data_IF_764076139874
#
_entry.id   IF_764076139874
#
_cell.length_a   1.000
_cell.length_b   1.000
_cell.length_c   1.000
_cell.angle_alpha   90.00
_cell.angle_beta   90.00
_cell.angle_gamma   90.00
#
_symmetry.space_group_name_H-M   'P 1'
#
loop_
_entity.id
_entity.type
_entity.pdbx_description
1 polymer ?
#
# COMPACT_ATOMS: atom_id res chain seq x y z
N UNK A 1 24.85 -5.97 -11.95
CA UNK A 1 23.82 -6.13 -12.16
C UNK A 1 22.46 -5.42 -12.92
N UNK A 2 21.30 -5.95 -13.22
CA UNK A 2 20.89 -5.02 -13.91
C UNK A 2 19.89 -3.95 -12.93
N UNK A 3 19.62 -2.69 -14.08
CA UNK A 3 18.43 -2.19 -13.11
C UNK A 3 16.94 -2.82 -13.37
N UNK A 4 15.79 -2.66 -12.40
CA UNK A 4 14.53 -3.51 -12.69
C UNK A 4 13.91 -2.66 -12.16
N UNK A 5 12.50 -2.49 -12.53
CA UNK A 5 11.53 -1.90 -11.63
C UNK A 5 10.24 -2.84 -11.00
N UNK A 6 9.80 -3.15 -10.05
CA UNK A 6 9.30 -4.55 -9.54
C UNK A 6 8.01 -3.66 -8.95
N UNK A 7 6.82 -5.21 -9.17
CA UNK A 7 5.39 -4.49 -9.05
C UNK A 7 5.56 -5.94 -7.97
N UNK A 8 4.37 -5.23 -6.83
CA UNK A 8 3.91 -6.07 -5.91
C UNK A 8 2.66 -6.73 -5.95
N UNK A 9 2.50 -7.93 -6.03
CA UNK A 9 1.38 -8.42 -6.35
C UNK A 9 0.86 -9.68 -5.14
N UNK A 10 -0.11 -10.04 -5.56
CA UNK A 10 -0.42 -10.97 -4.03
C UNK A 10 -0.76 -12.64 -5.00
N UNK A 11 0.09 -13.58 -4.68
CA UNK A 11 -0.04 -14.51 -5.25
C UNK A 11 0.11 -15.54 -3.91
N UNK A 12 -1.10 -16.35 -3.84
CA UNK A 12 -1.98 -17.39 -2.75
C UNK A 12 -1.49 -17.15 -1.74
N UNK A 13 -2.44 -15.99 -1.38
CA UNK A 13 -2.03 -14.89 -0.20
C UNK A 13 -0.43 -14.12 0.06
N UNK A 14 0.34 -14.24 -0.44
CA UNK A 14 1.79 -13.92 -0.23
C UNK A 14 1.99 -13.03 -1.46
N UNK A 15 2.79 -11.64 -0.93
CA UNK A 15 2.95 -10.66 -1.55
C UNK A 15 4.59 -11.47 -2.48
N UNK A 16 4.05 -10.96 -3.67
CA UNK A 16 5.57 -11.26 -4.39
C UNK A 16 6.10 -10.22 -4.94
N UNK A 17 7.66 -10.08 -5.08
CA UNK A 17 8.11 -8.94 -6.15
C UNK A 17 8.24 -9.08 -7.87
N UNK A 18 7.85 -9.17 -8.57
CA UNK A 18 7.89 -9.13 -9.86
C UNK A 18 8.72 -8.23 -10.48
N UNK A 19 9.72 -8.60 -11.05
CA UNK A 19 10.95 -7.86 -11.47
C UNK A 19 10.33 -7.90 -12.91
N UNK A 20 10.60 -6.62 -13.22
CA UNK A 20 10.57 -6.35 -15.29
C UNK A 20 11.24 -5.00 -15.43
N UNK A 21 11.87 -5.13 -16.76
CA UNK A 21 12.92 -4.45 -17.45
C UNK A 21 11.86 -4.09 -18.62
N UNK A 22 10.92 -3.64 -18.92
CA UNK A 22 9.82 -3.31 -19.58
C UNK A 22 9.71 -1.91 -19.50
N UNK A 23 10.16 -1.00 -18.48
CA UNK A 23 10.12 0.20 -18.13
C UNK A 23 11.40 1.28 -17.92
N UNK A 24 11.32 2.60 -17.32
CA UNK A 24 12.07 3.06 -17.17
C UNK A 24 13.98 2.50 -16.24
N UNK A 25 13.01 1.18 -15.67
CA UNK A 25 14.10 0.93 -15.21
C UNK A 25 14.83 1.39 -13.72
N UNK A 26 13.99 2.42 -13.29
CA UNK A 26 14.78 3.14 -12.10
C UNK A 26 14.53 2.51 -10.60
N UNK A 27 14.44 1.31 -10.35
CA UNK A 27 14.41 0.56 -9.15
C UNK A 27 13.16 1.11 -8.72
N UNK A 28 12.03 1.39 -9.36
CA UNK A 28 11.06 1.92 -8.42
C UNK A 28 10.15 0.64 -8.26
N UNK A 29 9.38 0.73 -7.21
CA UNK A 29 8.56 -0.43 -6.40
C UNK A 29 7.26 -0.04 -6.74
N UNK A 30 6.52 -0.61 -7.69
CA UNK A 30 5.00 -0.53 -7.84
C UNK A 30 3.99 -1.43 -7.32
N UNK A 31 2.87 -0.48 -6.69
CA UNK A 31 1.73 -1.20 -5.86
C UNK A 31 0.58 -1.00 -6.82
N UNK A 32 -0.92 -0.99 -6.42
CA UNK A 32 -1.81 -0.90 -6.80
C UNK A 32 -2.35 0.55 -6.97
N UNK A 33 -2.28 1.22 -7.71
CA UNK A 33 -2.95 2.67 -7.57
C UNK A 33 -1.33 3.72 -8.22
N UNK A 34 -0.08 3.11 -8.07
CA UNK A 34 1.02 3.61 -8.49
C UNK A 34 0.77 4.09 -10.26
N UNK A 35 1.20 4.86 -10.24
CA UNK A 35 2.06 5.43 -11.48
C UNK A 35 3.64 4.79 -11.96
N UNK A 36 2.99 3.91 -13.00
CA UNK A 36 4.32 3.68 -13.42
C UNK A 36 5.23 4.44 -14.47
N UNK A 37 6.43 4.71 -14.27
CA UNK A 37 7.89 5.40 -15.28
C UNK A 37 7.69 4.79 -16.41
N UNK A 38 8.18 5.41 -17.39
CA UNK A 38 8.10 4.77 -18.58
C UNK A 38 6.83 3.61 -19.40
N UNK A 39 5.93 4.15 -18.53
CA UNK A 39 4.66 3.12 -19.20
C UNK A 39 4.06 4.44 -20.23
N UNK A 40 3.46 3.71 -21.30
CA UNK A 40 2.71 3.74 -22.61
C UNK A 40 1.55 4.62 -22.27
N UNK A 41 0.92 5.15 -22.57
CA UNK A 41 -0.77 5.87 -22.82
C UNK A 41 -1.81 4.93 -22.92
N UNK A 42 -2.94 4.91 -22.29
CA UNK A 42 -4.43 3.57 -22.99
C UNK A 42 -4.15 2.55 -21.80
N UNK A 43 -4.70 1.25 -22.57
CA UNK A 43 -4.88 0.41 -22.05
C UNK A 43 -3.63 -0.96 -21.94
N UNK A 44 -2.82 -0.88 -21.32
CA UNK A 44 -1.80 -1.89 -21.27
C UNK A 44 -1.67 -3.49 -20.55
N UNK A 45 -1.87 -4.58 -21.13
CA UNK A 45 -1.49 -5.30 -20.15
C UNK A 45 -0.56 -6.41 -20.75
N UNK A 46 0.49 -6.32 -19.76
CA UNK A 46 1.33 -7.30 -20.02
C UNK A 46 1.50 -8.95 -18.91
N UNK A 47 2.09 -9.54 -19.59
CA UNK A 47 2.12 -10.90 -18.53
C UNK A 47 3.17 -11.52 -18.83
N UNK A 48 3.47 -12.16 -17.70
CA UNK A 48 4.50 -13.11 -17.61
C UNK A 48 4.87 -14.61 -16.73
N UNK A 49 5.25 -15.38 -16.92
CA UNK A 49 5.57 -16.60 -16.49
C UNK A 49 6.06 -16.41 -14.86
N UNK A 50 5.85 -17.38 -13.41
CA UNK A 50 6.40 -16.96 -11.93
C UNK A 50 6.53 -18.88 -12.08
N UNK A 51 7.91 -19.10 -11.68
CA UNK A 51 8.18 -19.92 -11.26
C UNK A 51 8.17 -20.01 -9.56
N UNK A 52 7.48 -20.95 -8.72
CA UNK A 52 7.73 -21.08 -7.31
C UNK A 52 7.94 -22.11 -6.75
N UNK A 53 8.64 -22.06 -6.12
CA UNK A 53 9.46 -23.31 -4.40
C UNK A 53 7.95 -23.48 -3.79
N UNK A 54 8.49 -24.22 -3.42
CA UNK A 54 7.59 -25.59 -2.21
C UNK A 54 6.79 -24.21 -1.21
N UNK A 55 7.29 -23.17 -0.94
CA UNK A 55 7.53 -22.43 0.07
C UNK A 55 6.37 -20.56 -0.51
N UNK A 56 6.24 -21.18 -1.68
CA UNK A 56 5.89 -20.15 -2.61
C UNK A 56 6.68 -18.73 -2.97
N UNK A 57 7.57 -19.02 -2.82
CA UNK A 57 8.68 -18.30 -3.14
C UNK A 57 8.90 -18.02 -4.39
N UNK A 58 8.89 -16.85 -5.23
CA UNK A 58 9.68 -16.37 -6.32
C UNK A 58 11.27 -17.43 -6.72
N UNK A 59 11.33 -18.21 -7.70
CA UNK A 59 12.64 -18.82 -8.38
C UNK A 59 12.75 -18.27 -9.88
N UNK A 60 14.01 -17.64 -9.92
CA UNK A 60 14.86 -16.82 -10.88
C UNK A 60 15.97 -17.80 -11.24
N UNK A 61 16.25 -18.83 -10.75
CA UNK A 61 17.50 -19.49 -11.19
C UNK A 61 16.70 -21.04 -11.51
N UNK A 62 17.78 -21.43 -12.78
CA UNK A 62 17.59 -22.24 -13.11
C UNK A 62 18.09 -23.70 -12.57
N UNK A 63 18.67 -23.88 -11.47
CA UNK A 63 19.39 -25.04 -10.42
C UNK A 63 18.07 -25.19 -9.41
N UNK A 64 17.41 -23.93 -9.29
CA UNK A 64 16.02 -24.53 -7.76
C UNK A 64 15.11 -24.72 -8.56
N UNK A 65 14.53 -25.43 -7.60
CA UNK A 65 13.24 -27.02 -8.26
C UNK A 65 11.64 -26.05 -7.84
N UNK A 66 11.39 -25.51 -9.34
CA UNK A 66 10.05 -25.26 -9.52
C UNK A 66 9.20 -26.09 -9.52
N UNK A 67 8.61 -25.93 -8.47
CA UNK A 67 6.99 -26.40 -7.46
C UNK A 67 5.97 -26.38 -8.61
N UNK A 68 5.78 -25.28 -8.51
CA UNK A 68 4.73 -24.16 -9.15
C UNK A 68 4.76 -23.37 -10.13
N UNK A 69 4.40 -23.36 -11.26
CA UNK A 69 4.35 -22.44 -12.52
C UNK A 69 2.79 -21.27 -12.59
N UNK A 70 3.22 -20.55 -12.43
CA UNK A 70 1.76 -19.30 -12.63
C UNK A 70 2.09 -18.33 -14.05
N UNK A 71 0.68 -17.98 -14.51
CA UNK A 71 0.68 -16.96 -15.55
C UNK A 71 -0.05 -16.05 -14.88
N UNK A 72 1.00 -14.83 -14.50
CA UNK A 72 0.64 -13.32 -14.29
C UNK A 72 0.34 -12.40 -15.48
N UNK A 73 -0.95 -11.62 -15.12
CA UNK A 73 -1.02 -10.25 -15.96
C UNK A 73 -1.31 -9.13 -15.14
N UNK A 74 -0.42 -8.18 -15.62
CA UNK A 74 -0.15 -6.84 -14.80
C UNK A 74 -0.89 -5.78 -15.92
N UNK A 75 -2.18 -5.29 -15.46
CA UNK A 75 -3.06 -4.08 -16.03
C UNK A 75 -2.41 -2.80 -16.07
N UNK A 76 -1.77 -2.02 -16.76
CA UNK A 76 -1.87 -0.40 -16.74
C UNK A 76 -2.61 0.77 -17.51
N UNK A 77 -3.78 1.50 -16.93
CA UNK A 77 -4.46 2.08 -17.40
C UNK A 77 -3.97 3.51 -17.73
N UNK A 78 -3.74 4.12 -18.35
CA UNK A 78 -3.11 5.31 -18.74
C UNK A 78 -1.71 5.40 -17.61
N UNK A 79 -1.06 4.44 -17.72
CA UNK A 79 0.22 4.21 -17.01
C UNK A 79 0.14 4.26 -15.55
N UNK A 80 -1.58 4.05 -14.85
CA UNK A 80 -1.57 3.67 -13.81
C UNK A 80 -1.31 1.97 -13.57
N UNK A 81 -0.62 1.96 -12.12
CA UNK A 81 -1.03 0.26 -12.39
C UNK A 81 -2.23 -0.08 -11.64
N UNK A 82 -3.21 -0.78 -12.07
CA UNK A 82 -4.85 -0.76 -11.55
C UNK A 82 -5.27 -1.78 -11.25
N UNK A 83 -4.71 -3.34 -11.99
CA UNK A 83 -4.82 -4.50 -11.50
C UNK A 83 -3.91 -5.54 -12.29
N UNK A 84 -4.36 -6.46 -11.18
CA UNK A 84 -3.67 -8.03 -11.77
C UNK A 84 -4.28 -8.94 -11.52
N UNK A 85 -3.97 -10.15 -12.58
CA UNK A 85 -4.54 -11.86 -12.70
C UNK A 85 -3.37 -12.43 -12.58
N UNK A 86 -3.77 -13.54 -11.77
CA UNK A 86 -2.79 -14.75 -11.45
C UNK A 86 -3.34 -16.28 -11.83
N UNK A 87 -2.94 -16.53 -12.54
CA UNK A 87 -3.99 -17.97 -13.28
C UNK A 87 -2.47 -19.47 -13.02
N UNK A 88 -3.26 -20.38 -12.86
CA UNK A 88 -2.49 -21.36 -12.35
C UNK A 88 -1.95 -22.12 -13.82
N UNK A 89 -0.53 -22.36 -13.23
CA UNK A 89 0.29 -23.39 -14.58
C UNK A 89 0.66 -22.02 -15.56
N UNK A 90 1.19 -22.52 -16.73
CA UNK A 90 1.63 -22.18 -17.88
C UNK A 90 0.97 -21.50 -18.64
N UNK A 91 -0.13 -20.70 -18.80
CA UNK A 91 -1.12 -20.44 -19.98
C UNK A 91 -0.14 -20.67 -21.74
N UNK A 92 -0.69 -21.31 -22.17
CA UNK A 92 -1.00 -21.25 -24.18
C UNK A 92 -1.17 -19.78 -24.27
N UNK A 93 -0.66 -19.78 -25.51
CA UNK A 93 -0.50 -18.71 -26.35
C UNK A 93 -2.55 -18.35 -26.83
N UNK A 94 -2.90 -19.51 -27.04
CA UNK A 94 -4.50 -19.42 -26.95
C UNK A 94 -5.75 -19.45 -26.16
N UNK A 95 -4.93 -19.53 -24.80
CA UNK A 95 -5.40 -19.00 -23.57
C UNK A 95 -5.11 -17.64 -23.21
N UNK A 96 -3.76 -17.34 -23.39
CA UNK A 96 -3.66 -15.46 -23.02
C UNK A 96 -4.13 -14.81 -23.52
N UNK A 97 -4.28 -14.64 -24.88
CA UNK A 97 -4.97 -14.29 -25.57
C UNK A 97 -6.60 -13.72 -25.47
N UNK A 98 -7.32 -14.42 -25.37
CA UNK A 98 -8.53 -14.31 -24.45
C UNK A 98 -8.55 -13.18 -23.28
N UNK A 99 -7.67 -14.04 -22.39
CA UNK A 99 -7.38 -13.20 -20.96
C UNK A 99 -6.66 -11.53 -21.10
N UNK A 100 -6.04 -11.37 -22.45
CA UNK A 100 -5.18 -10.13 -22.80
C UNK A 100 -6.76 -8.86 -22.78
N UNK A 101 -7.55 -9.74 -23.65
CA UNK A 101 -9.03 -8.61 -24.68
C UNK A 101 -9.77 -8.75 -23.57
N UNK A 102 -10.09 -9.50 -22.13
CA UNK A 102 -10.72 -9.43 -21.74
C UNK A 102 -10.55 -8.07 -20.55
N UNK A 103 -9.35 -8.24 -20.21
CA UNK A 103 -8.51 -7.44 -19.23
C UNK A 103 -8.53 -5.60 -19.77
N UNK A 104 -8.11 -5.78 -21.61
CA UNK A 104 -8.53 -4.31 -21.95
C UNK A 104 -9.83 -4.15 -22.08
N UNK A 105 -10.80 -4.72 -22.54
CA UNK A 105 -12.49 -4.37 -22.28
C UNK A 105 -12.91 -3.98 -20.55
N UNK A 106 -12.43 -4.72 -19.84
CA UNK A 106 -13.00 -4.45 -18.64
C UNK A 106 -12.73 -2.76 -18.36
N UNK A 107 -10.79 -2.87 -18.35
CA UNK A 107 -10.43 -1.05 -18.16
C UNK A 107 -10.29 -0.07 -19.06
N UNK A 108 -11.27 -0.52 -20.27
CA UNK A 108 -11.31 0.91 -21.02
C UNK A 108 -12.23 1.54 -20.88
N UNK A 109 -13.03 0.99 -19.47
CA UNK A 109 -14.23 1.61 -19.38
C UNK A 109 -13.92 2.77 -18.31
N UNK A 110 -14.38 4.00 -19.22
CA UNK A 110 -13.09 5.37 -18.45
C UNK A 110 -13.84 5.90 -17.28
N UNK A 111 -15.94 4.82 -16.78
CA UNK A 111 -16.14 5.55 -15.38
C UNK A 111 -15.62 4.04 -13.98
N UNK A 112 -15.16 2.94 -14.81
CA UNK A 112 -14.17 2.02 -13.78
C UNK A 112 -13.23 2.49 -13.37
N UNK A 113 -12.81 3.24 -14.81
CA UNK A 113 -11.36 4.00 -14.39
C UNK A 113 -11.22 4.65 -13.51
N UNK A 114 -11.90 5.89 -13.15
CA UNK A 114 -11.98 7.09 -12.56
C UNK A 114 -12.83 6.45 -11.20
N UNK A 115 -13.63 5.54 -11.11
CA UNK A 115 -14.18 5.45 -9.69
C UNK A 115 -12.88 4.46 -9.31
N UNK A 116 -11.95 3.54 -9.71
CA UNK A 116 -10.60 3.42 -9.14
C UNK A 116 -9.84 4.16 -8.46
N UNK A 117 -9.83 5.42 -9.19
CA UNK A 117 -8.68 6.50 -9.20
C UNK A 117 -9.70 7.27 -7.92
N UNK A 118 -10.29 7.36 -7.70
CA UNK A 118 -11.32 8.10 -6.33
C UNK A 118 -11.12 7.12 -5.54
N UNK A 119 -11.32 5.92 -5.45
CA UNK A 119 -10.92 5.07 -4.17
C UNK A 119 -9.10 5.06 -4.07
N UNK A 120 -8.60 4.50 -4.73
CA UNK A 120 -6.82 4.73 -4.24
C UNK A 120 -7.01 6.42 -3.70
N UNK A 121 -7.45 7.80 -4.17
CA UNK A 121 -7.05 8.87 -3.80
C UNK A 121 -7.50 8.79 -2.08
N UNK A 122 -8.60 8.63 -2.25
CA UNK A 122 -9.78 8.41 -0.83
C UNK A 122 -8.65 7.57 0.29
N UNK A 123 -7.94 6.10 -0.59
CA UNK A 123 -7.45 5.51 0.99
C UNK A 123 -5.54 6.41 1.35
N UNK A 124 -5.04 7.06 0.15
CA UNK A 124 -4.20 7.60 0.37
C UNK A 124 -4.35 9.40 1.47
N UNK A 125 -5.40 9.79 0.79
CA UNK A 125 -6.37 10.65 1.80
C UNK A 125 -6.28 9.99 3.42
N UNK A 126 -7.07 9.10 3.51
CA UNK A 126 -7.09 8.28 4.93
C UNK A 126 -5.96 7.93 5.68
N UNK A 127 -4.54 7.70 4.95
CA UNK A 127 -3.71 7.60 5.07
C UNK A 127 -2.62 8.80 5.71
N UNK A 128 -2.82 10.04 4.79
CA UNK A 128 -2.14 11.29 4.95
C UNK A 128 -3.02 11.72 6.19
N UNK A 129 -4.26 11.37 6.59
CA UNK A 129 -4.86 12.21 7.98
C UNK A 129 -4.40 11.25 9.08
N UNK A 130 -4.16 9.89 8.92
CA UNK A 130 -3.57 9.12 10.36
C UNK A 130 -2.35 9.42 10.44
N UNK A 131 -1.20 9.93 9.40
CA UNK A 131 -0.23 10.18 9.85
C UNK A 131 0.09 11.44 10.12
N UNK A 132 -0.47 12.62 10.12
CA UNK A 132 -0.39 13.49 10.80
C UNK A 132 -1.50 13.55 11.72
N UNK A 133 -2.11 12.76 12.57
CA UNK A 133 -2.78 12.68 13.43
C UNK A 133 -1.91 12.50 14.90
N UNK A 134 -0.99 11.29 14.09
CA UNK A 134 0.05 10.25 14.93
C UNK A 134 1.43 11.65 14.96
N UNK A 135 1.74 12.77 13.94
CA UNK A 135 2.47 13.03 14.27
C UNK A 135 2.38 14.81 14.99
N UNK A 136 0.97 14.95 15.16
CA UNK A 136 0.59 16.01 16.03
C UNK A 136 0.54 15.02 17.54
N UNK A 137 0.52 14.02 17.66
CA UNK A 137 0.38 13.22 18.82
C UNK A 137 1.93 13.15 19.51
N UNK A 138 2.96 12.93 18.61
CA UNK A 138 3.98 12.79 18.86
C UNK A 138 4.50 14.25 19.14
N UNK A 139 4.27 15.08 18.53
CA UNK A 139 4.69 16.97 18.71
C UNK A 139 4.01 17.50 20.20
N UNK A 140 3.22 16.77 20.48
CA UNK A 140 2.19 16.74 21.75
C UNK A 140 2.79 16.54 22.81
N UNK A 141 3.22 15.04 22.82
CA UNK A 141 4.48 14.79 23.95
C UNK A 141 5.54 15.16 24.21
N UNK A 142 6.17 15.47 22.89
CA UNK A 142 7.59 16.38 22.71
C UNK A 142 7.34 17.46 23.50
N UNK A 143 6.03 18.07 23.44
CA UNK A 143 5.74 19.73 24.08
C UNK A 143 5.72 19.66 25.93
N UNK A 144 4.77 18.37 25.74
CA UNK A 144 4.87 18.45 27.70
C UNK A 144 5.83 17.73 28.12
N UNK A 145 6.52 16.89 27.83
CA UNK A 145 7.91 16.57 27.99
C UNK A 145 8.71 17.55 28.35
N UNK A 146 8.59 18.82 27.37
CA UNK A 146 9.64 19.78 27.47
C UNK A 146 8.96 20.72 28.51
N UNK A 147 7.52 21.17 28.76
CA UNK A 147 7.22 21.85 29.90
C UNK A 147 7.68 20.77 30.87
N UNK A 148 7.11 20.10 31.33
CA UNK A 148 7.95 19.06 32.30
C UNK A 148 9.07 19.70 33.29
N UNK A 149 10.50 19.30 31.91
CA UNK A 149 11.57 19.69 32.02
C UNK A 149 11.53 20.80 32.16
N UNK A 150 11.32 21.82 32.21
CA UNK A 150 11.23 23.15 32.73
C UNK A 150 10.09 23.55 33.89
N UNK A 151 9.99 22.60 34.63
CA UNK A 151 8.78 22.81 35.99
C UNK A 151 7.36 23.45 35.83
N UNK A 152 7.09 23.25 34.15
CA UNK A 152 5.75 23.60 34.00
C UNK A 152 4.83 22.69 34.56
N UNK A 153 3.24 22.66 35.25
CA UNK A 153 2.49 21.53 35.12
C UNK A 153 1.81 21.86 33.71
N UNK A 154 1.39 20.45 33.67
CA UNK A 154 0.54 19.83 32.45
C UNK A 154 -0.80 19.86 32.78
N UNK A 155 -1.31 21.39 32.86
CA UNK A 155 -2.58 22.03 33.16
C UNK A 155 -3.36 21.76 31.32
N UNK A 156 -4.00 20.64 31.38
CA UNK A 156 -4.67 20.17 30.44
C UNK A 156 -5.54 21.08 29.76
N UNK A 157 -5.72 21.45 28.70
CA UNK A 157 -6.69 22.66 27.69
C UNK A 157 -7.80 21.63 28.07
N UNK A 158 -8.77 22.56 28.88
CA UNK A 158 -9.94 22.03 28.95
C UNK A 158 -10.39 20.76 29.91
N UNK A 159 -9.53 20.51 31.12
CA UNK A 159 -8.96 19.19 32.16
C UNK A 159 -8.98 17.70 31.28
N UNK A 160 -9.09 17.63 30.02
CA UNK A 160 -8.49 16.30 29.26
C UNK A 160 -7.38 16.00 29.21
N UNK A 161 -6.37 15.22 30.54
CA UNK A 161 -5.61 14.48 30.90
C UNK A 161 -5.38 13.48 29.88
N UNK A 162 -4.52 13.20 28.91
CA UNK A 162 -4.52 12.28 27.69
C UNK A 162 -3.73 11.57 28.30
N UNK A 163 -3.33 10.11 28.48
CA UNK A 163 -3.51 9.39 28.62
C UNK A 163 -1.74 9.19 28.42
N UNK A 164 -1.14 9.98 27.52
CA UNK A 164 0.68 9.95 27.84
C UNK A 164 0.60 11.16 28.38
N UNK A 165 0.22 12.35 28.89
CA UNK A 165 0.22 13.29 30.05
C UNK A 165 0.40 12.38 31.31
N UNK A 166 -0.46 11.50 31.59
CA UNK A 166 -0.54 10.53 32.91
C UNK A 166 0.99 10.02 32.84
N UNK A 167 1.14 9.59 31.98
CA UNK A 167 2.65 8.30 31.42
C UNK A 167 3.89 9.48 32.03
N UNK A 168 3.75 10.85 31.29
CA UNK A 168 4.74 11.75 31.44
C UNK A 168 4.75 12.55 32.91
N UNK A 169 3.50 12.65 33.30
CA UNK A 169 3.66 13.13 34.69
C UNK A 169 4.05 12.22 35.91
N UNK A 170 3.73 10.68 35.55
CA UNK A 170 4.16 9.65 36.32
C UNK A 170 5.89 9.77 36.37
N UNK A 171 6.28 10.58 35.56
CA UNK A 171 7.76 10.32 35.39
C UNK A 171 8.89 9.32 34.37
N UNK A 172 7.55 8.86 33.06
CA UNK A 172 7.93 7.61 31.99
C UNK A 172 8.69 8.49 31.34
N UNK A 173 10.02 7.72 30.63
CA UNK A 173 10.82 8.36 29.16
C UNK A 173 10.21 9.42 28.44
N UNK A 174 10.19 9.95 27.92
CA UNK A 174 9.08 10.54 26.53
C UNK A 174 9.16 9.48 25.37
N UNK A 175 10.80 9.04 25.32
CA UNK A 175 10.83 8.15 23.74
C UNK A 175 9.62 6.72 24.02
N UNK A 176 9.48 6.25 25.01
CA UNK A 176 8.75 5.28 25.85
C UNK A 176 7.32 5.17 25.53
N UNK A 177 7.31 6.74 25.93
CA UNK A 177 5.50 6.87 26.21
C UNK A 177 5.09 7.36 24.34
N UNK A 178 5.85 7.78 23.80
CA UNK A 178 6.08 7.85 21.90
C UNK A 178 5.67 6.56 21.30
N UNK A 179 6.85 5.67 22.29
CA UNK A 179 7.08 4.27 21.21
C UNK A 179 5.42 3.62 21.70
N UNK A 180 4.78 3.32 22.70
CA UNK A 180 3.73 3.14 23.51
C UNK A 180 2.44 3.67 22.67
N UNK A 181 2.61 5.27 22.26
CA UNK A 181 1.38 6.11 21.59
C UNK A 181 1.13 5.58 20.24
N UNK A 182 2.07 5.02 19.50
CA UNK A 182 2.33 4.86 17.94
C UNK A 182 1.81 3.08 18.11
N UNK A 183 2.25 2.45 19.38
CA UNK A 183 2.04 1.10 18.96
C UNK A 183 1.14 0.66 19.62
N UNK A 184 -0.25 1.56 19.92
CA UNK A 184 -1.66 0.75 20.59
C UNK A 184 -2.19 0.85 19.26
N UNK A 185 -2.69 1.44 18.26
CA UNK A 185 -3.38 1.40 17.21
C UNK A 185 -2.77 0.48 15.81
N UNK A 186 -1.66 0.08 16.02
CA UNK A 186 -1.10 -1.09 15.16
C UNK A 186 -1.82 -2.07 14.63
N UNK A 187 -2.33 -2.60 15.89
CA UNK A 187 -3.76 -3.40 16.05
C UNK A 187 -4.62 -3.59 15.16
N UNK A 188 -5.05 -2.38 14.47
CA UNK A 188 -6.00 -2.71 13.62
C UNK A 188 -5.43 -3.00 12.18
N UNK A 189 -4.20 -2.71 11.73
CA UNK A 189 -3.41 -2.60 10.42
C UNK A 189 -3.79 -4.12 9.90
N UNK A 190 -4.39 -5.19 10.08
CA UNK A 190 -4.77 -6.55 9.51
C UNK A 190 -6.15 -6.45 8.88
N UNK A 191 -6.08 -5.92 8.15
CA UNK A 191 -7.10 -6.25 7.00
C UNK A 191 -7.53 -5.02 6.04
N UNK A 192 -6.98 -5.38 4.96
CA UNK A 192 -7.07 -4.31 3.79
C UNK A 192 -8.32 -4.73 3.02
N UNK A 193 -9.45 -4.49 3.43
CA UNK A 193 -11.07 -4.40 2.78
C UNK A 193 -11.81 -3.92 3.61
N UNK A 194 -12.51 -3.30 3.58
CA UNK A 194 -13.78 -3.46 3.96
C UNK A 194 -14.36 -2.40 5.50
N UNK A 195 -14.98 -1.01 4.92
CA UNK A 195 -16.13 -0.26 5.90
C UNK A 195 -15.36 0.43 7.05
N UNK A 196 -15.72 1.61 6.92
CA UNK A 196 -15.93 3.02 7.85
C UNK A 196 -16.46 3.97 6.59
N UNK A 197 -17.66 3.75 6.34
CA UNK A 197 -18.57 4.79 5.93
C UNK A 197 -18.80 6.11 6.63
N UNK A 198 -17.70 6.86 6.30
CA UNK A 198 -17.66 8.37 7.05
C UNK A 198 -17.42 9.14 5.92
N UNK A 199 -18.46 9.61 4.76
CA UNK A 199 -18.23 10.73 4.32
C UNK A 199 -17.58 11.99 4.67
N UNK A 200 -16.30 11.99 4.03
CA UNK A 200 -15.84 13.29 4.82
C UNK A 200 -16.09 14.60 3.72
N UNK A 201 -17.27 14.55 3.21
CA UNK A 201 -17.98 15.83 2.36
C UNK A 201 -18.95 15.98 3.17
N UNK A 202 -19.30 15.44 4.18
CA UNK A 202 -20.45 15.96 5.06
C UNK A 202 -20.18 17.45 5.63
N UNK A 203 -18.83 18.20 5.94
CA UNK A 203 -19.08 19.47 6.37
C UNK A 203 -18.69 20.29 5.27
N UNK A 204 -19.00 19.82 4.13
CA UNK A 204 -18.67 20.80 3.12
C UNK A 204 -20.31 20.65 2.13
N UNK A 205 -21.31 19.89 2.19
CA UNK A 205 -22.62 19.79 1.86
C UNK A 205 -23.39 21.28 2.39
N UNK A 206 -23.47 22.44 1.80
CA UNK A 206 -24.29 23.51 2.58
C UNK A 206 -25.94 23.11 2.69
#
# INVERSE_FOLDING_TARGET
>A
MGMFDSFYIEVDGHEQELQSKRFDCILNHYRLGDWVSGSLPGIRVYFDHLCLDDTGKLVYRIEAECVRKRTVFIVLAQGVFVDFQVHKGELSASAISPVLSALRERWLDSARFQGFLVEILRAQQQKIALLENRLDRVQAIITNARRLKAGEKLDGILGLLHEHDKKLAAGEEPLDVIAWALGDETSMGGLWLGDANLDPLEEYRL
#
